data_IF_003168475883
#
_entry.id   IF_003168475883
#
_cell.length_a   1.000
_cell.length_b   1.000
_cell.length_c   1.000
_cell.angle_alpha   90.00
_cell.angle_beta   90.00
_cell.angle_gamma   90.00
#
_symmetry.space_group_name_H-M   'P 1'
#
loop_
_entity.id
_entity.type
_entity.pdbx_description
1 polymer ?
#
# COMPACT_ATOMS: atom_id res chain seq x y z
N UNK A 1 -8.35 -30.35 18.45
CA UNK A 1 -9.24 -29.64 17.08
C UNK A 1 -10.38 -29.89 17.26
N UNK A 2 -10.70 -28.52 17.62
CA UNK A 2 -12.87 -28.28 17.59
C UNK A 2 -13.28 -28.13 16.21
N UNK A 3 -14.04 -29.04 15.29
CA UNK A 3 -14.64 -28.49 14.71
C UNK A 3 -15.04 -26.94 14.74
N UNK A 4 -15.39 -26.43 13.84
CA UNK A 4 -16.11 -24.77 13.72
C UNK A 4 -17.63 -25.14 14.56
N UNK A 5 -18.24 -24.33 14.75
CA UNK A 5 -19.34 -23.95 15.72
C UNK A 5 -20.26 -24.29 14.18
N UNK A 6 -21.11 -25.15 14.98
CA UNK A 6 -22.68 -24.31 13.66
C UNK A 6 -22.81 -23.18 13.07
N UNK A 7 -22.56 -22.72 12.12
CA UNK A 7 -22.54 -21.52 11.39
C UNK A 7 -23.04 -21.75 10.50
N UNK A 8 -24.31 -21.32 10.06
CA UNK A 8 -25.12 -21.79 8.62
C UNK A 8 -24.12 -21.08 7.42
N UNK A 9 -24.44 -21.67 6.08
CA UNK A 9 -23.70 -20.82 5.08
C UNK A 9 -23.60 -19.45 4.95
N UNK A 10 -25.32 -18.73 4.64
CA UNK A 10 -25.28 -17.31 5.39
C UNK A 10 -24.24 -16.66 5.67
N UNK A 11 -23.96 -17.09 7.38
CA UNK A 11 -23.15 -16.40 8.19
C UNK A 11 -21.47 -16.69 7.57
N UNK A 12 -21.70 -17.63 7.16
CA UNK A 12 -19.76 -18.29 6.33
C UNK A 12 -19.88 -16.94 4.99
N UNK A 13 -20.70 -16.11 4.38
CA UNK A 13 -20.96 -15.90 3.14
C UNK A 13 -20.63 -14.73 4.05
N UNK A 14 -21.55 -14.02 5.23
CA UNK A 14 -21.35 -12.38 5.55
C UNK A 14 -20.23 -12.59 6.09
N UNK A 15 -19.13 -13.48 6.46
CA UNK A 15 -18.21 -13.21 7.19
C UNK A 15 -16.67 -13.38 6.06
N UNK A 16 -17.59 -13.85 4.80
CA UNK A 16 -15.96 -13.63 3.85
C UNK A 16 -16.35 -12.05 3.28
N UNK A 17 -17.56 -11.56 3.23
CA UNK A 17 -17.99 -10.14 3.09
C UNK A 17 -17.34 -8.80 3.54
N UNK A 18 -17.65 -9.17 5.04
CA UNK A 18 -16.36 -8.53 6.07
C UNK A 18 -15.10 -8.38 5.79
N UNK A 19 -14.69 -9.29 5.61
CA UNK A 19 -13.36 -9.55 5.21
C UNK A 19 -12.92 -9.09 3.85
N UNK A 20 -13.81 -8.51 2.60
CA UNK A 20 -13.47 -8.18 1.54
C UNK A 20 -13.23 -6.49 2.09
N UNK A 21 -14.13 -5.88 3.00
CA UNK A 21 -14.09 -5.29 3.33
C UNK A 21 -13.28 -4.45 4.26
N UNK A 22 -12.75 -5.47 5.12
CA UNK A 22 -12.22 -4.91 5.94
C UNK A 22 -10.43 -5.56 5.77
N UNK A 23 -10.07 -5.08 5.13
CA UNK A 23 -8.80 -4.84 5.00
C UNK A 23 -7.40 -4.94 6.00
N UNK A 24 -6.50 -6.04 6.02
CA UNK A 24 -5.24 -5.42 6.98
C UNK A 24 -4.90 -4.59 7.24
N UNK A 25 -4.95 -3.63 8.61
CA UNK A 25 -4.29 -2.48 8.70
C UNK A 25 -2.81 -2.78 9.76
N UNK A 26 -2.37 -1.59 9.78
CA UNK A 26 -0.96 -1.53 10.62
C UNK A 26 -0.37 -0.19 10.88
N UNK A 27 0.25 0.51 11.42
CA UNK A 27 0.95 1.65 12.04
C UNK A 27 2.58 1.34 12.29
N UNK A 28 2.73 1.91 10.83
CA UNK A 28 4.38 1.95 10.45
C UNK A 28 4.82 3.55 11.17
N UNK A 29 5.81 3.48 12.02
CA UNK A 29 6.59 4.89 12.52
C UNK A 29 7.64 4.97 11.49
N UNK A 30 7.77 6.16 11.13
CA UNK A 30 9.05 6.71 10.75
C UNK A 30 9.47 7.70 11.54
N UNK A 31 10.60 7.39 12.61
CA UNK A 31 11.00 8.11 13.59
C UNK A 31 11.92 9.40 13.23
N UNK A 32 12.66 9.42 12.20
CA UNK A 32 13.04 11.09 11.67
C UNK A 32 12.02 12.07 11.28
N UNK A 33 11.18 11.36 10.99
CA UNK A 33 9.99 12.57 10.70
C UNK A 33 8.90 12.61 11.87
N UNK A 34 9.21 11.68 13.17
CA UNK A 34 7.86 11.71 14.03
C UNK A 34 6.65 11.54 13.39
N UNK A 35 6.80 10.82 12.20
CA UNK A 35 5.53 10.38 11.87
C UNK A 35 5.10 8.95 11.86
N UNK A 36 3.70 8.51 12.18
CA UNK A 36 3.16 7.36 12.09
C UNK A 36 1.98 7.51 10.80
N UNK A 37 1.99 6.48 10.66
CA UNK A 37 1.31 5.67 9.32
C UNK A 37 0.91 4.80 9.44
N UNK A 38 -0.76 5.02 9.23
CA UNK A 38 -1.95 4.11 9.10
C UNK A 38 -1.81 3.64 7.80
N UNK A 39 -1.23 2.34 7.65
CA UNK A 39 -1.15 1.74 6.12
C UNK A 39 -2.48 0.49 6.27
N UNK A 40 -2.92 0.04 5.10
CA UNK A 40 -3.90 -0.82 4.42
C UNK A 40 -3.47 -1.56 3.58
N UNK A 41 -4.09 -2.66 3.68
CA UNK A 41 -3.51 -3.98 2.68
C UNK A 41 -4.71 -3.52 1.67
N UNK A 42 -4.02 -3.67 -0.06
CA UNK A 42 -4.83 -3.41 -1.21
C UNK A 42 -5.24 -4.39 -1.94
N UNK A 43 -6.40 -4.30 -2.54
CA UNK A 43 -6.52 -5.86 -3.27
C UNK A 43 -5.82 -6.27 -4.62
N UNK A 44 -5.63 -6.94 -5.07
CA UNK A 44 -4.83 -7.49 -6.03
C UNK A 44 -4.60 -6.62 -7.68
N UNK A 45 -6.26 -6.57 -7.64
CA UNK A 45 -6.89 -5.28 -8.38
C UNK A 45 -6.16 -3.91 -8.84
N UNK A 46 -6.15 -3.74 -7.36
CA UNK A 46 -5.09 -2.06 -6.88
C UNK A 46 -3.96 -1.98 -7.23
N UNK A 47 -3.22 -3.25 -6.96
CA UNK A 47 -1.82 -3.15 -7.08
C UNK A 47 -1.54 -3.71 -8.10
N UNK A 48 -2.42 -4.62 -9.12
CA UNK A 48 -1.89 -4.42 -10.67
C UNK A 48 -2.08 -3.17 -11.14
N UNK A 49 -3.16 -2.73 -11.29
CA UNK A 49 -3.74 -1.05 -11.57
C UNK A 49 -2.19 -0.52 -11.21
N UNK A 50 -1.62 -0.24 -10.14
CA UNK A 50 -0.40 0.84 -9.72
C UNK A 50 0.54 0.03 -10.86
N UNK A 51 0.85 -0.96 -10.97
CA UNK A 51 1.84 -1.62 -11.39
C UNK A 51 1.90 -1.64 -12.98
N UNK A 52 1.09 -1.75 -13.32
CA UNK A 52 0.87 -1.16 -15.32
C UNK A 52 0.95 0.10 -15.33
N UNK A 53 0.53 1.21 -14.14
CA UNK A 53 0.72 2.57 -14.34
C UNK A 53 2.48 2.98 -14.38
N UNK A 54 2.94 2.20 -13.40
CA UNK A 54 4.09 1.67 -13.49
C UNK A 54 5.31 1.50 -14.12
N UNK A 55 4.74 0.54 -15.41
CA UNK A 55 5.40 -0.13 -16.15
C UNK A 55 5.88 0.86 -17.25
N UNK A 56 7.13 1.01 -17.65
CA UNK A 56 7.69 1.63 -18.73
C UNK A 56 7.93 0.69 -20.16
N UNK A 57 7.01 0.63 -21.53
CA UNK A 57 7.43 -0.04 -22.21
C UNK A 57 8.52 0.50 -23.44
N UNK A 58 9.62 0.10 -23.60
CA UNK A 58 10.43 0.67 -24.71
C UNK A 58 10.54 -0.50 -25.71
N UNK A 59 10.42 -0.07 -27.08
CA UNK A 59 10.81 -0.85 -28.28
C UNK A 59 12.37 -0.81 -28.90
N UNK A 60 13.12 -1.48 -28.32
CA UNK A 60 14.69 -1.43 -28.74
C UNK A 60 15.19 -2.27 -29.72
N UNK A 61 15.29 -1.78 -31.10
CA UNK A 61 15.50 -3.20 -31.97
C UNK A 61 14.73 -3.98 -32.30
N UNK A 62 13.32 -3.72 -32.13
CA UNK A 62 12.32 -4.43 -32.64
C UNK A 62 11.79 -5.74 -31.42
N UNK A 63 12.41 -5.21 -30.20
CA UNK A 63 11.98 -5.96 -28.86
C UNK A 63 11.45 -5.01 -27.97
N UNK A 64 10.12 -5.60 -27.51
CA UNK A 64 9.49 -4.68 -26.20
C UNK A 64 10.41 -5.06 -25.25
N UNK A 65 10.81 -4.09 -24.52
CA UNK A 65 11.32 -3.94 -22.92
C UNK A 65 10.48 -3.37 -22.10
N UNK A 66 10.11 -4.06 -21.01
CA UNK A 66 8.96 -3.57 -19.95
C UNK A 66 9.81 -3.64 -18.83
N UNK A 67 9.56 -2.42 -17.98
CA UNK A 67 10.42 -2.19 -16.45
C UNK A 67 9.38 -1.45 -16.08
N UNK A 68 9.47 -1.89 -14.90
CA UNK A 68 8.89 -1.41 -13.45
C UNK A 68 9.54 -0.18 -12.84
N UNK A 69 9.25 0.70 -12.94
CA UNK A 69 9.31 2.01 -11.86
C UNK A 69 9.22 1.77 -10.53
N UNK A 70 10.30 1.01 -10.21
CA UNK A 70 10.05 0.63 -8.93
C UNK A 70 9.64 1.82 -7.44
N UNK A 71 10.75 3.17 -7.81
CA UNK A 71 10.41 4.04 -6.86
C UNK A 71 8.64 4.66 -7.02
N UNK A 72 8.65 4.59 -8.19
CA UNK A 72 7.50 5.35 -8.81
C UNK A 72 6.03 4.65 -7.96
N UNK A 73 6.36 3.01 -8.35
CA UNK A 73 5.55 1.69 -7.84
C UNK A 73 5.39 2.03 -6.32
N UNK A 74 6.45 1.84 -5.73
CA UNK A 74 6.33 2.14 -4.42
C UNK A 74 6.09 3.44 -3.44
N UNK A 75 6.42 4.19 -4.15
CA UNK A 75 5.73 5.53 -4.04
C UNK A 75 3.72 5.59 -4.05
N UNK A 76 3.34 5.08 -4.90
CA UNK A 76 1.76 5.01 -5.47
C UNK A 76 1.59 4.17 -4.55
N UNK A 77 2.05 2.69 -4.05
CA UNK A 77 1.67 2.15 -3.20
C UNK A 77 0.99 2.25 -1.78
N UNK A 78 1.87 3.36 -0.86
CA UNK A 78 2.19 4.33 -0.02
C UNK A 78 1.00 5.34 0.10
N UNK A 79 1.06 5.82 -0.91
CA UNK A 79 0.00 7.03 -1.37
C UNK A 79 -1.51 6.42 -0.88
N UNK A 80 -1.41 5.30 -1.74
CA UNK A 80 -3.27 5.10 -1.88
C UNK A 80 -3.30 4.00 -0.63
N UNK A 81 -2.28 3.39 -0.04
CA UNK A 81 -2.42 2.59 1.34
C UNK A 81 -2.25 3.59 2.71
N UNK A 82 -2.08 4.29 2.38
CA UNK A 82 -2.10 5.18 3.67
C UNK A 82 -3.64 6.20 3.78
N UNK A 83 -4.24 5.06 4.96
CA UNK A 83 -5.30 5.35 5.85
C UNK A 83 -5.62 6.89 6.54
N UNK A 84 -4.22 6.70 7.61
CA UNK A 84 -4.29 7.97 8.20
C UNK A 84 -2.49 8.06 8.44
N UNK A 85 -2.36 9.60 8.55
CA UNK A 85 -1.07 9.88 8.19
C UNK A 85 -1.37 11.14 9.58
N UNK A 86 -0.46 10.82 10.70
CA UNK A 86 0.47 11.75 11.88
C UNK A 86 1.25 11.94 11.53
N UNK A 87 1.56 13.17 12.12
CA UNK A 87 3.08 14.05 12.10
C UNK A 87 3.08 14.68 13.44
N UNK A 88 4.17 14.32 14.06
CA UNK A 88 4.36 14.91 15.58
C UNK A 88 3.04 15.38 16.96
N UNK A 89 2.17 14.43 16.82
CA UNK A 89 1.04 14.56 17.71
C UNK A 89 -0.33 14.82 16.53
N UNK A 90 -0.25 15.18 15.41
CA UNK A 90 -1.00 15.92 14.21
C UNK A 90 -1.52 15.45 13.59
N UNK A 91 -2.93 14.77 12.97
CA UNK A 91 -3.01 14.54 11.52
C UNK A 91 -3.24 15.16 10.53
N UNK A 92 -2.94 14.95 9.35
CA UNK A 92 -2.74 15.68 8.42
C UNK A 92 -3.76 14.63 7.34
N UNK A 93 -4.15 15.53 6.17
CA UNK A 93 -5.58 14.94 5.25
C UNK A 93 -4.77 14.07 4.16
N UNK A 94 -3.50 12.93 5.17
CA UNK A 94 -2.83 12.75 3.68
C UNK A 94 -1.50 12.77 2.93
N UNK A 95 -0.82 12.36 2.02
CA UNK A 95 -0.47 13.15 1.10
C UNK A 95 -0.35 13.86 -0.09
N UNK A 96 -1.62 13.87 -0.62
CA UNK A 96 -2.39 14.42 -0.96
C UNK A 96 -2.31 16.27 -0.50
N UNK A 97 -2.50 16.59 0.75
CA UNK A 97 -2.50 17.54 1.62
C UNK A 97 -2.11 18.84 0.36
N UNK A 98 -3.02 19.60 0.19
CA UNK A 98 -2.94 20.92 -0.76
C UNK A 98 -1.39 21.96 -0.20
N UNK A 99 -1.71 22.06 1.42
CA UNK A 99 -0.46 22.47 1.62
C UNK A 99 1.15 21.84 1.38
N UNK A 100 0.83 20.61 1.52
CA UNK A 100 2.44 20.17 0.57
C UNK A 100 2.19 20.13 -0.33
N UNK A 101 1.56 19.78 -1.77
CA UNK A 101 1.26 19.62 -2.82
C UNK A 101 2.10 20.96 -3.85
N UNK A 102 1.08 22.18 -2.83
CA UNK A 102 1.76 23.58 -3.14
C UNK A 102 2.80 23.98 -3.12
N UNK A 103 3.23 23.64 -1.83
CA UNK A 103 4.78 24.43 -1.77
C UNK A 103 5.97 23.63 -2.33
N UNK A 104 5.43 22.55 -2.13
CA UNK A 104 6.63 21.80 -3.13
C UNK A 104 6.18 21.67 -4.30
N UNK A 105 5.59 22.13 -5.29
CA UNK A 105 5.15 22.30 -6.14
C UNK A 105 4.95 20.18 -7.22
N UNK A 106 4.29 19.93 -6.67
CA UNK A 106 4.05 18.73 -6.55
C UNK A 106 2.73 18.42 -7.48
N UNK A 107 2.84 17.06 -8.43
CA UNK A 107 0.95 17.00 -8.87
C UNK A 107 0.74 15.90 -8.21
N UNK A 108 1.40 15.73 -7.15
CA UNK A 108 0.15 14.23 -6.37
C UNK A 108 0.80 13.67 -5.49
N UNK A 109 0.08 13.10 -4.32
CA UNK A 109 0.63 12.34 -3.10
C UNK A 109 1.90 11.67 -3.18
N UNK A 110 1.89 10.84 -4.50
CA UNK A 110 3.22 9.94 -4.51
C UNK A 110 4.11 10.56 -4.62
N UNK A 111 4.53 11.64 -5.36
CA UNK A 111 5.29 12.67 -5.41
C UNK A 111 5.78 13.48 -4.01
N UNK A 112 4.75 13.20 -2.97
CA UNK A 112 4.70 13.70 -1.59
C UNK A 112 5.70 12.57 -1.20
N UNK A 113 4.95 11.28 -0.99
CA UNK A 113 5.74 10.39 -0.70
C UNK A 113 7.37 9.87 -0.90
N UNK A 114 7.50 10.59 -2.08
CA UNK A 114 9.08 10.38 -2.97
C UNK A 114 9.91 11.44 -2.26
N UNK A 115 9.25 12.48 -2.16
CA UNK A 115 10.30 13.45 -1.96
C UNK A 115 10.15 13.41 -0.01
N UNK A 116 9.57 13.00 0.33
CA UNK A 116 9.56 13.09 1.90
C UNK A 116 10.92 11.96 2.91
N UNK A 117 10.11 10.31 1.93
CA UNK A 117 10.52 9.19 2.26
C UNK A 117 12.25 9.42 1.82
N UNK A 118 13.55 8.67 2.59
CA UNK A 118 14.59 8.50 2.18
C UNK A 118 14.14 6.91 1.44
N UNK A 119 15.27 6.09 0.21
CA UNK A 119 15.01 5.42 -0.22
C UNK A 119 14.74 4.26 0.35
N UNK A 120 15.75 4.00 1.36
CA UNK A 120 15.28 2.07 2.06
C UNK A 120 14.09 2.60 3.00
N UNK A 121 13.26 4.19 3.63
CA UNK A 121 12.23 3.90 4.09
C UNK A 121 11.51 3.74 2.68
N UNK A 122 10.93 4.23 1.71
CA UNK A 122 10.24 4.26 0.88
C UNK A 122 10.07 2.57 0.24
N UNK A 123 11.18 2.06 0.16
CA UNK A 123 11.18 0.27 0.21
C UNK A 123 10.65 -0.40 0.84
N UNK A 124 11.49 -0.01 2.20
CA UNK A 124 10.63 -0.95 3.71
C UNK A 124 9.00 -0.63 3.79
N UNK A 125 8.57 0.59 3.59
CA UNK A 125 7.27 0.88 3.32
C UNK A 125 6.20 0.29 2.71
N UNK A 126 7.02 0.70 1.21
CA UNK A 126 6.33 -0.16 0.30
C UNK A 126 6.28 -1.35 0.33
N UNK A 127 7.47 -2.76 0.68
CA UNK A 127 7.42 -4.10 1.20
C UNK A 127 6.11 -4.30 2.00
N UNK A 128 5.76 -3.95 3.26
CA UNK A 128 4.65 -3.43 4.45
C UNK A 128 3.79 -3.81 3.75
N UNK A 129 3.52 -2.30 2.47
CA UNK A 129 1.70 -2.28 1.97
C UNK A 129 1.68 -3.59 1.38
N UNK A 130 2.75 -4.53 0.59
CA UNK A 130 2.87 -5.84 -0.09
C UNK A 130 2.36 -6.57 0.72
N UNK A 131 3.22 -6.96 1.61
CA UNK A 131 2.72 -8.02 2.93
C UNK A 131 1.53 -7.46 3.27
N UNK A 132 0.55 -6.56 3.75
CA UNK A 132 -0.48 -6.38 4.42
C UNK A 132 -1.37 -6.82 3.23
N UNK A 133 -1.22 -6.53 1.75
CA UNK A 133 -1.63 -7.40 1.04
C UNK A 133 -1.80 -8.58 0.50
N UNK A 134 -1.33 -9.31 1.58
CA UNK A 134 -0.84 -11.14 1.46
C UNK A 134 0.01 -11.01 0.47
N UNK A 135 0.99 -10.50 0.08
CA UNK A 135 2.59 -10.79 -0.94
C UNK A 135 3.20 -11.46 0.05
N UNK A 136 4.33 -12.57 -0.03
CA UNK A 136 5.40 -13.32 0.69
C UNK A 136 4.39 -14.13 1.64
N UNK A 137 3.43 -14.21 1.94
CA UNK A 137 2.77 -15.53 2.47
C UNK A 137 3.12 -16.70 1.75
N UNK A 138 3.54 -17.72 2.77
CA UNK A 138 3.54 -19.13 2.39
C UNK A 138 2.32 -20.01 2.36
N UNK A 139 1.96 -21.05 1.84
CA UNK A 139 1.05 -21.74 1.48
C UNK A 139 0.48 -22.54 3.02
N UNK A 140 1.92 -22.65 3.86
CA UNK A 140 2.07 -23.00 5.34
C UNK A 140 1.44 -22.25 6.15
N UNK A 141 1.41 -20.97 6.17
CA UNK A 141 0.84 -19.57 6.59
C UNK A 141 -0.62 -19.07 6.69
N UNK A 142 -1.06 -19.75 5.47
CA UNK A 142 -2.53 -19.86 5.37
C UNK A 142 -3.34 -20.94 5.85
N UNK A 143 -3.00 -21.25 6.78
CA UNK A 143 -3.46 -22.27 7.58
C UNK A 143 -3.79 -21.96 8.98
N UNK A 144 -4.81 -21.18 8.68
CA UNK A 144 -5.28 -20.34 10.00
C UNK A 144 -7.07 -21.18 10.49
#
# INVERSE_FOLDING_TARGET
MSLPENMSEEQILDSLFEAADKLPEETVRIQRLSMLLTLRGLTSSKVDSIRERCTIRKTIKGRVDEKVDTETFNALLISEATASLEVKGLQINGWGDPRITSRLKLSGGEQAVRRMLLAGELDAVGDKVLELSGFGVEIDDLKN
#
